data_IF_284779574925
#
_entry.id   IF_284779574925
#
_cell.length_a   1.000
_cell.length_b   1.000
_cell.length_c   1.000
_cell.angle_alpha   90.00
_cell.angle_beta   90.00
_cell.angle_gamma   90.00
#
_symmetry.space_group_name_H-M   'P 1'
#
loop_
_entity.id
_entity.type
_entity.pdbx_description
1 polymer ?
#
# COMPACT_ATOMS: atom_id res chain seq x y z
N UNK A 1 5.79 -1.70 57.20
CA UNK A 1 7.25 -1.38 57.35
C UNK A 1 7.42 -1.37 55.71
N UNK A 2 7.02 -0.13 55.32
CA UNK A 2 7.87 -0.04 54.20
C UNK A 2 9.19 0.53 53.56
N UNK A 3 10.39 -0.41 52.87
CA UNK A 3 11.45 0.05 52.49
C UNK A 3 11.36 -0.11 51.12
N UNK A 4 11.69 0.94 49.85
CA UNK A 4 11.21 1.21 48.67
C UNK A 4 12.45 0.38 47.64
N UNK A 5 12.19 -0.62 46.63
CA UNK A 5 12.91 -0.22 45.43
C UNK A 5 13.05 0.59 44.12
N UNK A 6 14.49 1.10 44.75
CA UNK A 6 15.49 2.07 43.73
C UNK A 6 15.14 1.82 42.61
N UNK A 7 14.88 2.41 41.51
CA UNK A 7 15.14 2.73 40.28
C UNK A 7 16.57 2.96 39.59
N UNK A 8 17.18 2.53 38.62
CA UNK A 8 18.31 2.72 38.08
C UNK A 8 19.30 1.55 38.15
N UNK A 9 19.28 1.03 36.97
CA UNK A 9 20.59 0.71 35.95
C UNK A 9 20.44 0.36 34.68
N UNK A 10 19.75 0.85 34.01
CA UNK A 10 19.42 0.66 32.01
C UNK A 10 20.59 2.06 31.42
N UNK A 11 21.96 1.40 31.37
CA UNK A 11 22.55 2.19 30.53
C UNK A 11 23.71 1.23 29.68
N UNK A 12 22.79 1.28 28.10
CA UNK A 12 23.61 1.63 27.06
C UNK A 12 24.47 0.83 26.77
N UNK A 13 24.70 -0.66 26.06
CA UNK A 13 25.06 -1.26 25.31
C UNK A 13 25.70 -0.54 24.24
N UNK A 14 26.75 0.22 23.88
CA UNK A 14 27.09 0.81 22.50
C UNK A 14 27.51 0.28 21.71
N UNK A 15 27.51 -0.62 20.76
CA UNK A 15 27.98 -1.42 19.62
C UNK A 15 28.78 -0.70 18.79
N UNK A 16 29.47 -0.78 19.14
CA UNK A 16 31.00 -0.09 18.31
C UNK A 16 30.72 0.11 16.61
N UNK A 17 30.51 1.02 16.28
CA UNK A 17 30.35 1.77 14.85
C UNK A 17 31.74 1.35 14.29
N UNK A 18 32.28 0.48 13.59
CA UNK A 18 33.08 0.43 12.76
C UNK A 18 33.16 0.25 11.56
N UNK A 19 32.51 1.18 10.65
CA UNK A 19 32.00 1.39 8.87
C UNK A 19 33.43 1.64 8.34
N UNK A 20 34.03 1.04 8.12
CA UNK A 20 35.22 0.72 6.53
C UNK A 20 34.82 2.48 5.72
N UNK A 21 35.42 3.16 5.67
CA UNK A 21 35.04 4.77 4.80
C UNK A 21 35.51 4.27 3.40
N UNK A 22 35.29 3.59 2.90
CA UNK A 22 35.68 3.10 1.26
C UNK A 22 34.49 2.41 0.52
N UNK A 23 33.97 2.92 -0.29
CA UNK A 23 32.71 2.16 -0.77
C UNK A 23 33.08 1.12 -1.31
N UNK A 24 31.92 -0.50 -1.43
CA UNK A 24 32.13 -1.38 -1.50
C UNK A 24 32.82 -2.20 -2.71
N UNK A 25 34.48 -2.16 -2.48
CA UNK A 25 35.29 -3.07 -3.18
C UNK A 25 36.01 -3.30 -2.21
N UNK A 26 35.54 -4.64 -1.77
CA UNK A 26 36.41 -5.92 -1.40
C UNK A 26 35.97 -5.88 -0.58
N UNK A 27 34.44 -6.47 0.00
CA UNK A 27 34.60 -8.08 0.83
C UNK A 27 34.17 -9.15 0.34
N UNK A 28 34.78 -9.64 0.76
CA UNK A 28 35.07 -11.10 0.34
C UNK A 28 33.95 -11.83 -1.03
N UNK A 29 35.40 -12.81 -1.31
CA UNK A 29 34.47 -13.83 -2.05
C UNK A 29 33.56 -14.66 -1.35
N UNK A 30 32.10 -14.19 -1.41
CA UNK A 30 30.84 -15.19 -1.06
C UNK A 30 29.47 -14.51 -0.96
N UNK A 31 28.45 -14.93 -0.34
CA UNK A 31 27.42 -13.97 -0.10
C UNK A 31 27.65 -13.30 0.42
N UNK A 32 26.40 -12.50 0.23
CA UNK A 32 26.08 -10.85 1.76
C UNK A 32 24.86 -11.25 2.42
N UNK A 33 24.29 -10.49 3.27
CA UNK A 33 23.28 -10.47 4.12
C UNK A 33 23.26 -9.05 4.65
N UNK A 34 22.24 -7.90 4.01
CA UNK A 34 22.33 -6.69 4.18
C UNK A 34 21.07 -6.43 5.08
N UNK A 35 20.87 -5.44 5.75
CA UNK A 35 19.18 -4.97 6.64
C UNK A 35 19.11 -3.56 6.05
N UNK A 36 18.06 -3.26 5.54
CA UNK A 36 18.01 -1.76 5.83
C UNK A 36 17.59 -1.11 7.26
N UNK A 37 18.03 -0.10 7.31
CA UNK A 37 17.66 1.16 8.41
C UNK A 37 16.70 1.46 8.36
N UNK A 38 16.20 1.66 6.89
CA UNK A 38 14.95 2.95 6.33
C UNK A 38 13.55 1.95 6.69
N UNK A 39 12.75 2.65 7.14
CA UNK A 39 11.14 2.04 6.96
C UNK A 39 10.48 2.71 5.87
N UNK A 40 11.13 3.17 5.34
CA UNK A 40 10.23 4.11 3.96
C UNK A 40 10.15 3.00 2.42
N UNK A 41 9.49 2.91 2.10
CA UNK A 41 9.23 1.81 1.21
C UNK A 41 9.98 1.59 -0.27
N UNK A 42 10.08 3.67 -0.27
CA UNK A 42 10.83 4.18 -1.74
C UNK A 42 12.22 3.64 -1.89
N UNK A 43 12.91 4.22 -0.45
CA UNK A 43 13.76 3.95 -0.57
C UNK A 43 14.51 2.45 -0.13
N UNK A 44 13.28 1.80 0.22
CA UNK A 44 13.67 0.12 0.12
C UNK A 44 13.58 -0.11 -0.86
N UNK A 45 12.69 0.15 -1.96
CA UNK A 45 12.52 0.00 -3.40
C UNK A 45 13.69 -0.01 -4.31
N UNK A 46 14.08 0.83 -3.50
CA UNK A 46 15.18 1.78 -4.21
C UNK A 46 16.81 0.72 -4.22
N UNK A 47 16.83 0.31 -3.07
CA UNK A 47 17.90 -0.39 -3.00
C UNK A 47 17.68 -1.63 -3.52
N UNK A 48 16.31 -2.39 -4.04
CA UNK A 48 16.44 -3.49 -4.71
C UNK A 48 16.69 -3.23 -6.30
N UNK A 49 16.28 -2.15 -6.93
CA UNK A 49 16.59 -1.41 -7.67
C UNK A 49 18.33 -1.26 -8.42
N UNK A 50 18.57 -0.61 -7.13
CA UNK A 50 20.21 -0.32 -7.60
C UNK A 50 20.89 -1.75 -7.16
N UNK A 51 20.95 -2.46 -6.40
CA UNK A 51 21.54 -3.82 -6.24
C UNK A 51 21.23 -5.10 -7.50
N UNK A 52 20.12 -4.93 -7.96
CA UNK A 52 19.36 -5.40 -9.32
C UNK A 52 20.57 -4.74 -10.57
N UNK A 53 20.88 -3.38 -10.67
CA UNK A 53 21.34 -2.61 -11.16
C UNK A 53 22.90 -2.79 -11.76
N UNK A 54 23.37 -2.82 -10.72
CA UNK A 54 24.93 -2.64 -10.29
C UNK A 54 25.86 -3.58 -9.46
N UNK A 55 24.85 -4.49 -8.79
CA UNK A 55 25.77 -5.22 -8.41
C UNK A 55 26.07 -6.54 -8.98
N UNK A 56 27.43 -6.68 -8.92
CA UNK A 56 27.79 -8.26 -9.49
C UNK A 56 27.41 -9.46 -8.86
N UNK A 57 26.42 -10.35 -9.09
CA UNK A 57 25.75 -11.32 -8.58
C UNK A 57 26.54 -12.93 -8.78
N UNK A 58 27.40 -13.13 -9.73
CA UNK A 58 28.15 -14.21 -10.33
C UNK A 58 28.55 -15.02 -8.69
N UNK A 59 29.18 -14.43 -8.15
CA UNK A 59 29.82 -14.90 -7.49
C UNK A 59 29.55 -14.32 -5.41
N UNK A 60 28.71 -13.55 -5.60
CA UNK A 60 27.81 -12.78 -4.08
C UNK A 60 26.55 -13.10 -4.79
N UNK A 61 25.41 -14.12 -4.22
CA UNK A 61 24.15 -14.10 -4.03
C UNK A 61 23.75 -13.00 -2.89
N UNK A 62 23.03 -12.16 -2.94
CA UNK A 62 22.69 -11.23 -1.41
C UNK A 62 20.96 -11.81 -1.23
N UNK A 63 20.97 -12.13 0.35
CA UNK A 63 20.12 -11.52 1.17
C UNK A 63 19.76 -10.35 1.41
N UNK A 64 18.62 -9.54 1.10
CA UNK A 64 18.13 -8.20 2.04
C UNK A 64 16.94 -8.43 2.71
N UNK A 65 17.37 -7.78 3.97
CA UNK A 65 16.12 -7.73 5.02
C UNK A 65 15.52 -6.64 4.97
N UNK A 66 13.90 -6.15 5.25
CA UNK A 66 13.54 -5.13 4.86
C UNK A 66 12.30 -5.09 5.73
N UNK A 67 11.70 -3.66 6.57
CA UNK A 67 10.31 -3.77 7.09
C UNK A 67 10.22 -2.34 6.26
N UNK A 68 8.68 -1.71 6.61
CA UNK A 68 8.43 -0.91 6.01
C UNK A 68 7.45 -0.75 7.06
N UNK A 69 7.06 1.38 7.28
CA UNK A 69 5.84 1.76 7.49
C UNK A 69 4.54 1.40 7.11
N UNK A 70 3.66 1.68 7.57
CA UNK A 70 2.26 1.46 6.99
C UNK A 70 2.10 1.96 5.55
N UNK A 71 2.34 1.10 4.43
CA UNK A 71 2.00 0.77 2.98
C UNK A 71 1.19 -0.32 2.45
N UNK A 72 0.82 0.33 1.34
CA UNK A 72 -0.29 -0.80 0.36
C UNK A 72 1.06 -0.99 -0.66
N UNK A 73 1.44 -2.28 -1.33
CA UNK A 73 2.58 -2.04 -2.29
C UNK A 73 1.16 -2.85 -3.58
N UNK A 74 1.23 -2.98 -4.26
CA UNK A 74 0.84 -2.71 -5.69
C UNK A 74 1.85 -3.30 -6.60
N UNK A 75 1.54 -4.68 -7.19
CA UNK A 75 2.68 -5.07 -8.20
C UNK A 75 2.48 -3.95 -9.52
N UNK A 76 3.54 -4.41 -10.60
CA UNK A 76 4.12 -3.71 -11.42
C UNK A 76 2.86 -3.40 -12.79
N UNK A 77 1.56 -4.14 -12.71
CA UNK A 77 0.61 -4.07 -13.76
C UNK A 77 -0.80 -4.04 -13.46
N UNK A 78 -0.59 -3.86 -12.03
CA UNK A 78 -2.23 -3.46 -11.48
C UNK A 78 -2.61 -2.17 -11.39
N UNK A 79 -3.91 -2.40 -10.90
CA UNK A 79 -4.65 -1.04 -10.88
C UNK A 79 -5.52 -0.54 -9.53
N UNK A 80 -4.30 0.61 -9.04
CA UNK A 80 -4.80 1.01 -7.47
C UNK A 80 -5.96 0.92 -7.09
N UNK A 81 -7.16 1.43 -8.16
CA UNK A 81 -8.53 1.70 -7.46
C UNK A 81 -9.29 0.25 -7.40
N UNK A 82 -8.59 -0.51 -8.15
CA UNK A 82 -9.23 -1.75 -8.31
C UNK A 82 -9.17 -2.53 -6.88
N UNK A 83 -7.63 -2.12 -6.55
CA UNK A 83 -7.07 -3.26 -5.72
C UNK A 83 -6.86 -2.87 -4.24
N UNK A 84 -7.21 -1.19 -4.02
CA UNK A 84 -7.24 -0.84 -2.46
C UNK A 84 -7.65 0.19 -2.08
N UNK A 85 -8.33 0.69 -1.18
CA UNK A 85 -9.11 1.98 -0.23
C UNK A 85 -8.21 3.07 -0.26
N UNK A 86 -7.67 3.51 -1.48
CA UNK A 86 -7.26 5.20 -1.34
C UNK A 86 -8.05 5.95 -0.44
N UNK A 87 -8.77 5.86 0.28
CA UNK A 87 -9.55 6.87 0.85
C UNK A 87 -8.75 6.62 1.97
N UNK A 88 -9.12 5.24 3.04
CA UNK A 88 -8.66 4.87 4.20
C UNK A 88 -7.09 4.93 4.04
N UNK A 89 -6.45 4.53 3.38
CA UNK A 89 -5.26 4.98 3.13
C UNK A 89 -4.42 6.36 3.37
N UNK A 90 -5.44 7.48 2.82
CA UNK A 90 -4.97 8.51 2.84
C UNK A 90 -5.42 8.98 4.15
N UNK A 91 -6.35 8.61 4.91
CA UNK A 91 -7.55 9.54 5.83
C UNK A 91 -6.24 8.71 7.39
N UNK A 92 -5.64 7.39 6.95
CA UNK A 92 -4.37 6.66 7.89
C UNK A 92 -3.14 7.13 7.78
N UNK A 93 -2.46 7.68 6.57
CA UNK A 93 -1.27 8.11 6.32
C UNK A 93 -0.74 6.96 5.68
N UNK A 94 -1.46 6.02 5.20
CA UNK A 94 -0.97 4.79 4.70
C UNK A 94 -0.45 4.99 3.24
N UNK A 95 0.94 4.99 2.73
CA UNK A 95 1.22 4.87 1.83
C UNK A 95 0.79 3.89 0.23
N UNK A 96 0.76 4.41 -0.60
CA UNK A 96 0.96 3.48 -2.09
C UNK A 96 2.32 3.37 -2.63
N UNK A 97 2.94 2.39 -2.94
CA UNK A 97 4.15 1.91 -3.92
C UNK A 97 3.61 0.76 -4.76
N UNK A 98 4.10 1.29 -5.90
CA UNK A 98 3.94 0.18 -6.70
C UNK A 98 5.52 -0.19 -7.51
N UNK A 99 5.63 -1.79 -6.82
CA UNK A 99 6.68 -2.22 -6.63
C UNK A 99 7.54 -3.18 -8.58
N UNK A 100 8.63 -3.16 -8.54
CA UNK A 100 9.11 -3.22 -10.33
C UNK A 100 8.52 -4.50 -10.78
N UNK A 101 8.63 -5.74 -9.87
CA UNK A 101 7.96 -7.24 -9.88
C UNK A 101 6.37 -7.03 -10.23
N UNK A 102 6.01 -8.27 -10.78
CA UNK A 102 4.79 -8.15 -11.21
C UNK A 102 4.01 -9.17 -9.91
N UNK A 103 2.75 -9.82 -10.18
CA UNK A 103 2.03 -10.23 -8.56
C UNK A 103 0.74 -9.33 -7.97
N UNK A 104 0.39 -9.54 -6.96
CA UNK A 104 -0.97 -9.12 -6.31
C UNK A 104 -0.66 -8.01 -5.48
N UNK A 105 -1.18 -7.56 -4.79
CA UNK A 105 -1.32 -6.16 -3.75
C UNK A 105 -0.75 -7.21 -2.15
N UNK A 106 -0.14 -6.33 -1.85
CA UNK A 106 -0.34 -6.61 -0.70
C UNK A 106 0.30 -5.48 0.70
N UNK A 107 -0.22 -5.73 2.16
CA UNK A 107 -0.26 -4.46 3.00
C UNK A 107 1.23 -5.27 3.58
N UNK A 108 2.02 -3.39 3.64
CA UNK A 108 3.19 -3.55 4.96
C UNK A 108 2.98 -2.59 5.99
N UNK A 109 3.46 -3.31 7.42
CA UNK A 109 3.75 -2.47 8.12
C UNK A 109 5.19 -3.09 8.82
N UNK A 110 5.13 -2.36 10.25
CA UNK A 110 6.48 -3.12 11.30
C UNK A 110 5.99 -4.68 11.82
N UNK A 111 4.91 -5.38 11.39
CA UNK A 111 4.95 -6.60 11.96
C UNK A 111 5.05 -7.34 10.97
N UNK A 112 5.80 -7.00 9.17
CA UNK A 112 5.73 -7.50 7.91
C UNK A 112 7.06 -7.73 7.63
N UNK A 113 7.88 -8.60 7.49
CA UNK A 113 9.11 -8.52 6.99
C UNK A 113 8.94 -8.88 5.60
N UNK A 114 10.03 -8.27 4.74
CA UNK A 114 9.94 -8.37 3.57
C UNK A 114 11.66 -8.85 3.24
N UNK A 115 11.82 -9.78 2.34
CA UNK A 115 13.02 -11.03 2.07
C UNK A 115 13.18 -11.20 0.69
N UNK A 116 14.57 -10.54 -0.07
CA UNK A 116 15.14 -10.10 -1.08
C UNK A 116 15.77 -11.05 -1.55
N UNK A 117 15.64 -12.44 -2.23
CA UNK A 117 16.49 -12.95 -2.90
C UNK A 117 17.37 -12.59 -3.37
N UNK A 118 18.73 -12.01 -4.37
CA UNK A 118 19.16 -11.70 -5.09
C UNK A 118 20.37 -12.72 -5.96
N UNK A 119 20.59 -13.08 -7.27
CA UNK A 119 21.08 -14.00 -7.84
C UNK A 119 20.79 -13.77 -9.18
N UNK A 120 22.05 -14.65 -9.84
CA UNK A 120 22.10 -14.53 -11.44
C UNK A 120 20.91 -14.85 -12.04
N UNK A 121 20.26 -14.86 -13.51
CA UNK A 121 19.54 -15.59 -13.70
C UNK A 121 19.22 -16.96 -13.68
N UNK A 122 20.36 -17.32 -14.20
CA UNK A 122 20.79 -18.89 -13.89
C UNK A 122 20.84 -19.91 -13.07
N UNK A 123 20.60 -19.41 -11.69
CA UNK A 123 20.89 -19.25 -10.50
C UNK A 123 19.39 -19.79 -9.93
N UNK A 124 18.69 -18.46 -10.60
CA UNK A 124 17.00 -18.14 -10.10
C UNK A 124 16.48 -19.07 -9.81
N UNK A 125 15.84 -19.24 -8.37
CA UNK A 125 15.23 -20.61 -7.73
C UNK A 125 14.10 -19.87 -6.39
N UNK A 126 12.83 -19.97 -6.77
CA UNK A 126 12.27 -19.09 -5.88
C UNK A 126 11.51 -20.24 -4.56
N UNK A 127 11.67 -21.70 -4.99
CA UNK A 127 10.91 -22.70 -4.49
C UNK A 127 12.35 -22.95 -3.43
N UNK A 128 13.38 -22.76 -3.70
CA UNK A 128 14.73 -22.85 -2.69
C UNK A 128 14.84 -21.88 -1.44
N UNK A 129 14.76 -20.67 -2.49
CA UNK A 129 14.63 -19.45 -1.02
C UNK A 129 13.02 -19.70 -0.21
N UNK A 130 12.23 -20.59 -1.09
CA UNK A 130 11.11 -21.02 0.25
C UNK A 130 11.45 -21.83 1.08
N UNK A 131 11.97 -23.54 0.88
CA UNK A 131 12.47 -23.41 1.80
C UNK A 131 13.88 -23.47 2.73
N UNK A 132 14.86 -22.59 1.85
CA UNK A 132 15.47 -21.90 3.19
C UNK A 132 14.55 -21.44 4.32
N UNK A 133 13.53 -20.24 3.79
CA UNK A 133 12.98 -19.51 4.61
C UNK A 133 11.98 -20.86 6.10
N UNK A 134 11.33 -22.07 5.56
CA UNK A 134 11.07 -23.01 5.93
C UNK A 134 12.49 -23.80 6.94
N UNK A 135 13.22 -23.89 6.16
CA UNK A 135 14.22 -24.37 7.87
C UNK A 135 14.53 -23.24 8.55
N UNK A 136 14.48 -21.64 7.97
CA UNK A 136 14.41 -21.05 9.51
C UNK A 136 13.31 -21.09 10.41
N UNK A 137 11.96 -21.15 9.56
CA UNK A 137 11.21 -21.07 10.90
C UNK A 137 11.03 -22.35 11.59
N UNK A 138 11.50 -23.81 11.19
CA UNK A 138 11.32 -25.06 11.86
C UNK A 138 12.85 -24.67 13.14
N UNK A 139 13.67 -24.00 12.53
CA UNK A 139 14.85 -24.00 13.88
C UNK A 139 14.61 -22.85 14.72
N UNK A 140 13.80 -22.32 14.87
CA UNK A 140 13.00 -21.43 15.88
C UNK A 140 12.18 -22.24 16.28
N UNK A 141 10.91 -22.61 15.72
CA UNK A 141 10.25 -23.57 16.14
C UNK A 141 9.94 -24.36 15.34
N UNK A 142 10.19 -26.12 16.02
CA UNK A 142 10.05 -26.90 14.98
C UNK A 142 8.66 -27.49 14.68
N UNK A 143 7.49 -27.40 15.76
CA UNK A 143 6.52 -27.49 15.53
C UNK A 143 5.64 -26.63 14.47
N UNK A 144 6.34 -25.70 13.97
CA UNK A 144 5.49 -25.08 12.68
C UNK A 144 5.29 -25.64 11.66
N UNK A 145 4.22 -26.03 10.92
CA UNK A 145 3.13 -26.63 9.88
C UNK A 145 3.15 -25.88 8.56
N UNK A 146 4.89 -25.41 8.18
CA UNK A 146 4.83 -24.03 7.21
C UNK A 146 5.12 -25.14 5.87
N UNK A 147 4.41 -24.64 4.83
CA UNK A 147 4.66 -25.39 3.66
C UNK A 147 4.46 -24.59 2.29
N UNK A 148 5.54 -24.83 1.64
CA UNK A 148 5.59 -23.82 -0.04
C UNK A 148 4.15 -24.68 -0.72
N UNK A 149 3.80 -24.11 -1.49
CA UNK A 149 2.80 -24.07 -2.48
C UNK A 149 2.94 -24.36 -3.61
N UNK A 150 2.56 -24.60 -4.89
CA UNK A 150 3.06 -24.67 -6.59
C UNK A 150 3.14 -23.31 -6.81
N UNK A 151 2.02 -22.16 -6.67
CA UNK A 151 2.02 -21.02 -6.82
C UNK A 151 2.90 -20.13 -5.92
N UNK A 152 3.72 -20.66 -5.42
CA UNK A 152 5.01 -20.50 -4.13
C UNK A 152 4.75 -19.19 -3.54
N UNK A 153 3.50 -19.64 -2.42
CA UNK A 153 3.34 -19.11 -1.67
C UNK A 153 3.21 -19.87 0.05
N UNK A 154 3.57 -19.44 1.53
CA UNK A 154 4.24 -20.01 2.12
C UNK A 154 2.51 -20.11 3.06
N UNK A 155 2.27 -20.95 3.65
CA UNK A 155 0.92 -21.31 4.05
C UNK A 155 1.11 -21.97 5.37
N UNK A 156 0.52 -21.52 6.69
CA UNK A 156 0.44 -22.10 7.70
C UNK A 156 -0.75 -22.93 8.10
N UNK A 157 -0.64 -24.41 8.58
CA UNK A 157 -1.53 -25.06 9.23
C UNK A 157 -2.18 -25.78 7.48
N UNK A 158 -1.36 -25.59 6.33
CA UNK A 158 -2.47 -25.78 5.60
C UNK A 158 -3.54 -24.93 4.60
N UNK A 159 -3.66 -23.71 5.76
CA UNK A 159 -4.72 -22.62 5.43
C UNK A 159 -4.47 -21.45 5.07
N UNK A 160 -3.74 -21.33 6.20
CA UNK A 160 -3.57 -19.34 6.28
C UNK A 160 -2.00 -18.92 5.45
N UNK A 161 -2.10 -18.08 4.68
CA UNK A 161 -1.51 -17.26 3.81
C UNK A 161 -0.47 -16.55 5.00
N UNK A 162 1.23 -17.25 5.09
CA UNK A 162 2.02 -16.27 5.91
C UNK A 162 3.21 -15.60 4.85
N UNK A 163 3.37 -15.78 3.70
CA UNK A 163 4.07 -14.76 2.86
C UNK A 163 3.42 -15.62 1.52
N UNK A 164 3.54 -13.80 0.81
CA UNK A 164 2.90 -14.08 -0.62
C UNK A 164 4.54 -13.68 -1.40
N UNK A 165 4.40 -13.77 -2.46
CA UNK A 165 6.37 -14.13 -3.35
C UNK A 165 6.08 -13.27 -4.37
N UNK A 166 7.02 -12.59 -5.05
CA UNK A 166 6.96 -12.05 -6.74
C UNK A 166 8.37 -11.86 -6.79
N UNK A 167 8.54 -11.45 -8.28
CA UNK A 167 9.93 -11.39 -8.68
C UNK A 167 10.30 -10.63 -10.14
N UNK A 168 11.28 -10.09 -10.12
CA UNK A 168 11.93 -9.60 -11.13
C UNK A 168 13.12 -10.49 -11.93
N UNK A 169 12.90 -10.47 -12.95
CA UNK A 169 14.05 -11.76 -14.09
C UNK A 169 14.55 -9.72 -15.01
N UNK A 170 16.21 -9.74 -14.70
CA UNK A 170 16.37 -8.80 -15.66
C UNK A 170 17.45 -10.30 -17.04
N UNK A 171 18.32 -8.80 -16.99
CA UNK A 171 18.98 -9.45 -18.39
C UNK A 171 20.10 -10.77 -18.25
N UNK A 172 21.21 -10.23 -16.74
CA UNK A 172 22.05 -10.69 -16.33
C UNK A 172 21.57 -11.06 -14.60
N UNK A 173 20.90 -10.52 -14.02
CA UNK A 173 20.50 -10.51 -12.29
C UNK A 173 18.86 -10.77 -12.48
N UNK A 174 18.45 -11.62 -11.19
CA UNK A 174 16.88 -11.48 -10.47
C UNK A 174 16.99 -11.71 -9.45
N UNK A 175 16.15 -10.80 -9.01
CA UNK A 175 15.70 -11.16 -7.63
C UNK A 175 14.17 -11.77 -7.06
N UNK A 176 13.89 -12.74 -6.30
CA UNK A 176 12.88 -12.85 -5.85
C UNK A 176 12.67 -12.34 -4.55
N UNK A 177 11.45 -11.60 -4.21
CA UNK A 177 11.25 -10.83 -2.77
C UNK A 177 10.08 -11.76 -2.65
N UNK A 178 9.60 -11.85 -0.74
CA UNK A 178 8.70 -12.29 -0.42
C UNK A 178 8.64 -11.36 1.09
N UNK A 179 7.23 -11.42 1.63
CA UNK A 179 6.49 -11.00 2.90
C UNK A 179 6.63 -12.06 3.76
N UNK A 180 6.30 -11.88 4.91
CA UNK A 180 6.24 -12.91 6.05
C UNK A 180 5.88 -12.31 7.18
N UNK A 181 4.56 -12.39 7.10
CA UNK A 181 3.77 -12.15 8.42
C UNK A 181 3.42 -12.03 9.68
N UNK A 182 4.52 -11.48 10.80
CA UNK A 182 4.76 -11.96 11.99
C UNK A 182 3.62 -11.54 13.10
N UNK A 183 3.53 -9.96 13.08
CA UNK A 183 2.70 -9.16 13.84
C UNK A 183 2.05 -8.48 13.13
N UNK A 184 1.78 -8.27 11.99
CA UNK A 184 0.91 -7.37 11.19
C UNK A 184 -0.55 -6.93 11.45
N UNK A 185 -0.98 -5.65 11.85
CA UNK A 185 -2.33 -5.28 12.35
C UNK A 185 -2.94 -5.41 10.83
N UNK A 186 -4.08 -6.91 11.49
CA UNK A 186 -5.04 -7.21 10.07
C UNK A 186 -6.38 -6.44 10.17
N UNK A 187 -6.63 -5.65 10.81
CA UNK A 187 -7.82 -4.28 10.95
C UNK A 187 -7.55 -3.79 9.63
N UNK A 188 -6.38 -2.74 9.79
CA UNK A 188 -5.94 -2.02 8.91
C UNK A 188 -5.45 -2.73 7.34
N UNK A 189 -5.01 -3.93 7.44
CA UNK A 189 -4.90 -5.11 6.51
C UNK A 189 -6.13 -5.23 5.52
N UNK A 190 -7.22 -5.70 6.20
CA UNK A 190 -8.57 -6.24 5.62
C UNK A 190 -9.67 -4.76 5.03
N UNK A 191 -8.91 -3.86 6.10
CA UNK A 191 -9.64 -2.41 5.56
C UNK A 191 -9.34 -1.60 4.49
N UNK A 192 -7.89 -1.74 4.44
CA UNK A 192 -7.10 -0.88 3.06
C UNK A 192 -6.94 -1.89 1.61
N UNK A 193 -7.05 -3.05 1.72
CA UNK A 193 -6.97 -4.21 0.60
C UNK A 193 -8.67 -4.60 -0.25
N UNK A 194 -9.64 -3.79 0.43
CA UNK A 194 -11.20 -3.85 0.21
C UNK A 194 -11.39 -2.58 -0.90
N UNK A 195 -10.85 -2.40 -2.20
CA UNK A 195 -11.23 -1.47 -2.89
C UNK A 195 -13.12 -1.02 -3.02
N UNK A 196 -13.26 0.34 -2.80
CA UNK A 196 -14.84 0.61 -2.74
C UNK A 196 -15.16 0.71 -3.67
N UNK A 197 -14.36 0.55 -4.68
CA UNK A 197 -14.46 1.51 -6.55
C UNK A 197 -15.10 0.67 -7.25
N UNK A 198 -16.44 1.20 -7.64
CA UNK A 198 -17.23 0.46 -8.72
C UNK A 198 -17.22 1.02 -10.16
N UNK A 199 -17.94 -0.22 -10.94
CA UNK A 199 -17.55 0.48 -12.13
C UNK A 199 -16.74 0.34 -13.29
N UNK A 200 -15.65 0.05 -12.84
CA UNK A 200 -14.12 0.22 -12.94
C UNK A 200 -14.20 -1.29 -14.21
N UNK A 201 -13.85 -0.90 -15.39
CA UNK A 201 -13.36 -1.83 -16.56
C UNK A 201 -11.57 -2.30 -16.59
N UNK A 202 -11.09 -3.10 -16.08
CA UNK A 202 -9.99 -2.96 -16.67
C UNK A 202 -8.97 -4.57 -17.04
N UNK A 203 -7.91 -4.61 -17.66
CA UNK A 203 -7.31 -5.68 -17.91
C UNK A 203 -6.23 -5.61 -17.22
N UNK A 204 -5.85 -4.67 -16.11
CA UNK A 204 -4.72 -5.07 -15.08
C UNK A 204 -4.39 -6.30 -14.43
N UNK A 205 -3.56 -7.15 -13.73
CA UNK A 205 -3.69 -7.95 -13.11
C UNK A 205 -4.60 -7.83 -11.65
N UNK A 206 -5.10 -8.72 -11.43
CA UNK A 206 -6.00 -8.93 -10.50
C UNK A 206 -5.07 -9.49 -9.29
N UNK A 207 -5.33 -9.07 -7.71
CA UNK A 207 -4.96 -10.09 -7.05
C UNK A 207 -5.81 -11.20 -6.73
N UNK A 208 -4.98 -12.08 -5.87
CA UNK A 208 -5.86 -13.47 -5.69
C UNK A 208 -6.10 -13.34 -3.93
N UNK A 209 -7.47 -12.90 -3.48
CA UNK A 209 -7.28 -13.16 -2.37
C UNK A 209 -7.01 -14.16 -1.32
N UNK A 210 -6.45 -14.06 -0.07
CA UNK A 210 -6.26 -15.54 1.23
C UNK A 210 -6.53 -15.31 2.21
N UNK A 211 -6.79 -16.40 2.90
CA UNK A 211 -6.96 -15.96 4.58
C UNK A 211 -5.38 -16.03 4.48
N UNK A 212 -5.34 -14.90 5.66
CA UNK A 212 -3.83 -15.22 6.73
C UNK A 212 -3.70 -14.59 7.79
N UNK A 213 -2.68 -15.72 8.71
CA UNK A 213 -2.56 -15.02 9.72
C UNK A 213 -1.20 -14.70 9.97
N UNK A 214 -0.51 -14.60 11.64
CA UNK A 214 0.59 -13.96 11.77
C UNK A 214 0.62 -14.73 12.21
N UNK A 215 2.45 -15.47 12.38
CA UNK A 215 3.16 -16.03 13.20
C UNK A 215 3.33 -15.97 14.42
N UNK A 216 2.91 -14.91 15.10
CA UNK A 216 3.19 -14.48 16.47
C UNK A 216 1.59 -15.08 17.06
N UNK A 217 0.46 -15.32 16.58
CA UNK A 217 -0.46 -15.74 17.07
C UNK A 217 -0.50 -17.32 17.41
N UNK A 218 0.13 -17.77 16.78
CA UNK A 218 0.59 -19.45 16.89
C UNK A 218 1.88 -19.64 17.97
N UNK A 219 2.92 -18.36 18.02
CA UNK A 219 4.00 -18.53 19.34
C UNK A 219 4.42 -16.98 19.27
N UNK A 220 3.96 -16.37 20.72
CA UNK A 220 4.14 -15.09 21.10
C UNK A 220 5.99 -14.76 20.51
N UNK A 221 6.85 -15.68 20.91
CA UNK A 221 8.17 -15.48 20.52
C UNK A 221 8.68 -15.52 19.11
N UNK A 222 7.96 -15.68 18.49
CA UNK A 222 8.27 -15.57 16.95
C UNK A 222 8.32 -13.38 16.50
N UNK A 223 9.09 -13.16 17.61
CA UNK A 223 8.82 -11.52 16.68
C UNK A 223 9.83 -11.34 15.37
N UNK A 224 9.42 -10.36 14.96
CA UNK A 224 10.82 -9.84 13.59
C UNK A 224 11.77 -10.26 13.58
N UNK A 225 12.50 -9.51 15.01
CA UNK A 225 14.00 -9.54 15.10
C UNK A 225 14.63 -11.03 14.74
N UNK A 226 13.92 -12.21 15.84
CA UNK A 226 14.03 -13.43 15.76
C UNK A 226 13.93 -14.11 14.94
N UNK A 227 12.50 -13.77 13.65
CA UNK A 227 12.92 -14.22 12.71
C UNK A 227 13.90 -13.61 11.63
N UNK A 228 14.10 -12.71 11.44
CA UNK A 228 15.02 -12.29 10.75
C UNK A 228 16.31 -12.78 10.85
N UNK A 229 16.34 -12.83 12.47
CA UNK A 229 18.09 -13.55 12.80
C UNK A 229 18.05 -14.77 12.39
N UNK A 230 16.75 -15.72 12.62
CA UNK A 230 16.61 -16.87 11.42
C UNK A 230 17.47 -17.41 10.26
N UNK A 231 16.40 -16.67 9.74
CA UNK A 231 16.55 -16.54 8.06
C UNK A 231 17.86 -16.05 7.82
N UNK A 232 18.75 -15.23 8.26
CA UNK A 232 20.08 -14.91 7.96
C UNK A 232 21.02 -16.06 8.60
N UNK A 233 20.98 -16.47 9.46
CA UNK A 233 21.55 -17.90 9.70
C UNK A 233 21.30 -18.86 9.47
N UNK A 234 20.34 -19.28 8.42
CA UNK A 234 20.31 -20.22 7.90
C UNK A 234 20.72 -20.11 6.47
N UNK A 235 20.53 -18.95 5.86
CA UNK A 235 21.10 -18.19 4.85
C UNK A 235 22.53 -18.25 4.51
N UNK A 236 23.44 -17.60 5.90
CA UNK A 236 24.46 -17.75 6.30
C UNK A 236 24.92 -19.37 6.12
N UNK A 237 24.22 -20.54 6.76
CA UNK A 237 25.04 -21.54 7.01
C UNK A 237 24.75 -22.24 5.31
N UNK A 238 23.53 -21.74 4.15
CA UNK A 238 23.48 -22.32 3.19
C UNK A 238 24.18 -22.01 2.40
N UNK A 239 25.02 -20.50 1.74
CA UNK A 239 25.99 -19.77 0.92
C UNK A 239 27.39 -20.88 1.85
N UNK A 240 27.59 -20.96 2.92
CA UNK A 240 28.99 -20.93 4.05
C UNK A 240 29.64 -19.71 3.85
N UNK A 241 28.90 -18.71 4.63
CA UNK A 241 29.63 -17.34 5.06
C UNK A 241 29.58 -17.45 6.55
N UNK A 242 30.42 -16.61 7.05
CA UNK A 242 30.03 -15.65 8.24
C UNK A 242 28.41 -15.27 8.46
N UNK A 243 27.87 -15.37 9.29
CA UNK A 243 26.55 -14.84 9.99
C UNK A 243 26.55 -13.73 10.35
N UNK A 244 26.80 -12.57 9.57
CA UNK A 244 27.04 -11.07 9.44
C UNK A 244 25.89 -10.69 8.53
N UNK A 245 25.24 -9.54 9.70
CA UNK A 245 24.15 -8.68 8.82
C UNK A 245 24.63 -7.31 8.94
N UNK A 246 24.83 -6.53 7.75
CA UNK A 246 25.47 -5.58 7.07
C UNK A 246 24.08 -4.72 7.32
N UNK A 247 24.19 -3.40 8.35
CA UNK A 247 22.96 -2.51 8.38
C UNK A 247 23.42 -1.86 7.31
N UNK A 248 22.58 -1.47 6.53
CA UNK A 248 22.98 -0.10 5.17
C UNK A 248 21.79 0.66 5.51
N UNK A 249 22.19 1.93 5.49
CA UNK A 249 21.10 3.21 5.18
C UNK A 249 21.15 3.23 3.67
N UNK A 250 19.65 3.26 2.85
CA UNK A 250 19.66 3.21 1.70
C UNK A 250 19.34 4.65 1.11
N UNK A 251 19.79 5.78 1.45
CA UNK A 251 19.74 7.01 1.11
C UNK A 251 21.73 7.55 1.03
N UNK A 252 22.39 6.98 1.27
CA UNK A 252 23.82 7.06 1.37
C UNK A 252 24.43 6.96 -0.08
N UNK A 253 24.59 8.01 -0.67
CA UNK A 253 25.02 8.15 -2.19
C UNK A 253 26.38 7.55 -2.22
N UNK A 254 27.42 7.80 -1.07
CA UNK A 254 28.55 7.02 -1.02
C UNK A 254 28.64 5.80 -1.50
N UNK A 255 27.50 4.74 -0.73
CA UNK A 255 27.41 3.62 -0.71
C UNK A 255 27.46 3.08 -1.92
N UNK A 256 25.66 3.76 -2.31
CA UNK A 256 24.40 3.37 -3.52
C UNK A 256 24.77 4.77 -4.42
N UNK A 257 25.63 5.37 -5.28
CA UNK A 257 25.47 6.47 -6.17
C UNK A 257 24.45 6.29 -7.29
N UNK A 258 23.32 7.29 -7.01
CA UNK A 258 22.23 7.45 -7.86
C UNK A 258 21.14 6.48 -6.96
N UNK A 259 20.73 6.97 -5.75
CA UNK A 259 20.00 5.63 -5.17
C UNK A 259 18.57 6.88 -5.08
N UNK A 260 19.11 8.11 -4.41
CA UNK A 260 18.01 8.75 -3.91
C UNK A 260 17.62 9.02 -5.41
N UNK A 261 17.52 9.37 -6.32
CA UNK A 261 17.54 9.74 -7.83
C UNK A 261 16.16 8.57 -8.35
N UNK A 262 16.46 7.71 -7.73
CA UNK A 262 15.75 5.73 -7.87
C UNK A 262 14.48 6.43 -6.72
N UNK A 263 14.63 6.08 -5.79
CA UNK A 263 13.49 6.73 -4.76
C UNK A 263 12.59 7.83 -5.16
N UNK A 264 13.65 8.72 -5.92
CA UNK A 264 12.16 9.62 -6.22
C UNK A 264 11.59 9.48 -7.44
N UNK A 265 11.77 8.93 -8.69
CA UNK A 265 11.26 8.32 -9.37
C UNK A 265 10.07 7.02 -8.74
N UNK A 266 10.39 6.34 -7.93
CA UNK A 266 9.64 5.30 -7.36
C UNK A 266 8.20 6.39 -6.58
N UNK A 267 8.44 7.32 -6.38
CA UNK A 267 7.80 8.49 -5.13
C UNK A 267 6.63 8.85 -6.54
N UNK A 268 6.92 9.16 -7.60
CA UNK A 268 6.69 9.97 -8.60
C UNK A 268 5.16 9.14 -9.15
N UNK A 269 4.09 10.33 -9.17
CA UNK A 269 3.08 9.96 -9.39
C UNK A 269 2.52 9.04 -10.70
N UNK A 270 3.72 9.47 -12.17
CA UNK A 270 3.88 8.41 -12.80
C UNK A 270 4.44 7.15 -12.68
N UNK A 271 4.64 7.05 -11.87
CA UNK A 271 5.15 5.65 -11.41
C UNK A 271 3.75 5.07 -10.81
N UNK A 272 3.76 5.69 -9.50
CA UNK A 272 2.54 4.90 -8.68
C UNK A 272 1.52 4.58 -9.46
N UNK A 273 0.63 5.67 -10.20
CA UNK A 273 -0.60 5.89 -10.60
C UNK A 273 -0.74 5.55 -12.15
N UNK A 274 0.33 6.79 -12.85
CA UNK A 274 0.60 6.99 -14.21
C UNK A 274 1.01 5.54 -14.92
N UNK A 275 1.44 3.93 -14.40
CA UNK A 275 1.92 2.97 -14.76
C UNK A 275 0.57 1.99 -15.02
N UNK A 276 -0.38 2.45 -14.28
CA UNK A 276 -1.69 1.60 -14.16
C UNK A 276 -2.07 1.48 -16.02
N UNK A 277 -2.46 0.22 -16.41
CA UNK A 277 -3.03 -0.50 -17.54
C UNK A 277 -4.18 0.82 -17.95
N UNK A 278 -4.23 0.68 -19.33
CA UNK A 278 -5.44 1.49 -19.60
C UNK A 278 -7.40 0.86 -19.13
N UNK A 279 -7.92 1.58 -18.38
CA UNK A 279 -9.05 1.36 -17.96
C UNK A 279 -10.36 2.39 -18.09
N UNK A 280 -11.21 2.01 -18.34
CA UNK A 280 -12.76 2.85 -18.25
C UNK A 280 -13.42 2.80 -16.63
N UNK A 281 -13.91 4.08 -16.27
CA UNK A 281 -15.29 3.67 -15.58
C UNK A 281 -16.07 4.22 -15.97
N UNK A 282 -17.23 3.62 -15.27
CA UNK A 282 -19.12 3.54 -15.51
C UNK A 282 -19.62 3.82 -13.94
N UNK A 283 -19.83 4.61 -14.02
CA UNK A 283 -20.49 4.96 -12.43
C UNK A 283 -21.78 5.67 -12.32
N UNK A 284 -22.72 5.29 -11.16
CA UNK A 284 -23.68 6.19 -11.68
C UNK A 284 -23.70 6.90 -10.34
N UNK A 285 -24.58 7.99 -9.68
CA UNK A 285 -24.61 8.82 -8.28
C UNK A 285 -25.76 9.57 -8.40
N UNK A 286 -26.77 9.26 -7.13
CA UNK A 286 -28.50 10.27 -6.98
C UNK A 286 -27.16 11.98 -6.82
N UNK A 287 -28.33 13.04 -6.91
CA UNK A 287 -27.90 14.13 -6.59
C UNK A 287 -28.43 14.74 -5.19
N UNK A 288 -29.85 13.63 -5.02
CA UNK A 288 -29.98 14.20 -3.51
C UNK A 288 -30.74 12.60 -3.30
N UNK A 289 -30.98 12.29 -1.94
CA UNK A 289 -31.96 11.45 -1.48
C UNK A 289 -33.20 11.15 -1.64
N UNK A 290 -33.43 12.46 -1.75
CA UNK A 290 -34.98 12.65 -2.26
C UNK A 290 -35.27 12.93 -3.60
N UNK A 291 -34.53 13.01 -4.22
CA UNK A 291 -34.94 12.72 -5.78
C UNK A 291 -34.11 12.36 -6.52
N UNK A 292 -34.71 11.57 -7.71
CA UNK A 292 -34.49 10.55 -8.57
C UNK A 292 -33.55 10.57 -9.69
N UNK A 293 -32.81 12.03 -9.25
CA UNK A 293 -31.50 12.64 -10.47
C UNK A 293 -30.04 11.47 -10.16
N UNK A 294 -30.23 10.73 -11.02
CA UNK A 294 -29.27 9.76 -11.38
C UNK A 294 -28.73 10.39 -12.58
N UNK A 295 -27.30 10.74 -12.35
CA UNK A 295 -26.05 11.08 -13.06
C UNK A 295 -25.25 10.02 -13.04
N UNK A 296 -24.99 9.78 -14.36
CA UNK A 296 -23.75 8.84 -15.18
C UNK A 296 -22.59 9.49 -15.54
N UNK A 297 -21.45 8.85 -15.14
CA UNK A 297 -20.09 9.40 -15.48
C UNK A 297 -19.63 8.29 -15.94
N UNK A 298 -19.00 8.74 -17.33
CA UNK A 298 -18.11 7.65 -18.13
C UNK A 298 -17.17 8.45 -18.46
N UNK A 299 -15.50 8.19 -18.30
CA UNK A 299 -14.48 7.97 -18.36
C UNK A 299 -13.41 6.60 -18.59
N UNK A 300 -12.20 7.43 -19.63
CA UNK A 300 -11.89 6.56 -19.91
C UNK A 300 -10.19 7.19 -19.30
N UNK A 301 -9.38 6.13 -18.88
CA UNK A 301 -8.38 6.72 -18.19
C UNK A 301 -6.95 5.69 -18.69
N UNK A 302 -5.78 6.33 -19.30
CA UNK A 302 -4.66 6.33 -19.73
C UNK A 302 -3.75 6.90 -19.23
N UNK A 303 -2.49 5.74 -18.93
CA UNK A 303 -1.48 6.38 -18.00
C UNK A 303 -1.61 7.34 -16.75
N UNK A 304 -2.66 6.77 -16.29
CA UNK A 304 -3.43 7.28 -14.66
C UNK A 304 -4.40 9.12 -15.08
N UNK A 305 -4.54 9.57 -16.50
CA UNK A 305 -5.06 10.76 -16.86
C UNK A 305 -6.10 10.31 -17.53
N UNK A 306 -6.78 11.16 -17.50
CA UNK A 306 -8.26 11.27 -18.21
C UNK A 306 -8.30 11.17 -19.85
N UNK A 307 -8.65 10.31 -20.57
CA UNK A 307 -8.38 10.62 -21.63
C UNK A 307 -9.43 10.53 -22.49
N UNK A 308 -10.63 10.46 -21.97
CA UNK A 308 -12.37 10.72 -22.44
C UNK A 308 -13.03 10.90 -20.84
N UNK A 309 -14.15 11.56 -21.18
CA UNK A 309 -15.24 11.69 -19.94
C UNK A 309 -16.47 12.40 -20.43
N UNK A 310 -17.71 11.60 -19.85
CA UNK A 310 -18.82 11.52 -20.53
C UNK A 310 -19.65 11.79 -19.32
N UNK A 311 -20.32 13.02 -19.09
CA UNK A 311 -21.32 13.09 -17.67
C UNK A 311 -22.85 13.17 -18.70
N UNK A 312 -23.04 12.33 -18.07
CA UNK A 312 -24.84 12.27 -18.76
C UNK A 312 -26.04 12.70 -17.50
N UNK A 313 -26.93 14.14 -17.28
CA UNK A 313 -27.59 13.74 -16.29
C UNK A 313 -28.94 14.44 -16.91
N UNK A 314 -30.11 13.71 -16.29
CA UNK A 314 -31.37 13.70 -16.73
C UNK A 314 -31.54 15.33 -17.09
N UNK A 315 -32.73 15.44 -18.46
CA UNK A 315 -32.96 16.85 -18.87
C UNK A 315 -33.46 17.97 -18.40
N UNK A 316 -33.47 18.19 -17.07
CA UNK A 316 -33.84 18.76 -16.17
C UNK A 316 -32.95 19.30 -15.08
N UNK A 317 -31.64 18.38 -14.76
CA UNK A 317 -30.89 18.82 -13.63
C UNK A 317 -30.12 19.56 -13.68
N UNK A 318 -29.37 19.81 -14.90
CA UNK A 318 -28.35 20.74 -15.33
C UNK A 318 -27.72 20.82 -16.62
N UNK A 319 -27.46 22.34 -17.28
CA UNK A 319 -27.70 22.79 -18.74
C UNK A 319 -26.36 21.86 -19.44
N UNK A 320 -27.05 21.19 -20.68
CA UNK A 320 -26.25 20.67 -21.12
C UNK A 320 -24.67 21.28 -22.09
N UNK A 321 -24.88 22.41 -22.04
CA UNK A 321 -23.66 23.06 -22.12
C UNK A 321 -22.52 23.07 -21.30
N UNK A 322 -22.97 22.91 -19.81
CA UNK A 322 -22.44 23.09 -18.58
C UNK A 322 -21.73 21.73 -18.37
N UNK A 323 -22.26 20.77 -18.77
CA UNK A 323 -21.81 19.31 -18.81
C UNK A 323 -20.71 19.17 -19.84
N UNK A 324 -20.59 19.90 -21.16
CA UNK A 324 -19.69 19.55 -21.99
C UNK A 324 -18.56 20.19 -21.34
N UNK A 325 -18.85 21.13 -20.95
CA UNK A 325 -17.73 22.50 -20.64
C UNK A 325 -16.88 21.44 -19.29
N UNK A 326 -17.48 20.99 -18.20
CA UNK A 326 -16.91 20.06 -17.51
C UNK A 326 -15.95 18.97 -17.90
N UNK A 327 -16.72 18.16 -18.51
CA UNK A 327 -16.69 17.11 -19.30
C UNK A 327 -14.99 17.41 -19.70
N UNK A 328 -15.31 18.26 -20.73
CA UNK A 328 -13.51 19.11 -21.25
C UNK A 328 -13.03 19.26 -20.58
N UNK A 329 -13.24 20.20 -19.27
CA UNK A 329 -11.92 20.12 -18.42
C UNK A 329 -11.38 19.42 -17.49
N UNK A 330 -12.01 17.89 -17.63
CA UNK A 330 -11.47 17.07 -17.04
C UNK A 330 -10.02 16.28 -18.00
N UNK A 331 -10.53 16.33 -19.24
CA UNK A 331 -9.49 15.81 -20.50
C UNK A 331 -7.75 16.49 -19.79
N UNK A 332 -7.15 15.50 -19.70
CA UNK A 332 -5.47 15.83 -19.56
C UNK A 332 -5.23 15.91 -17.91
N UNK A 333 -5.87 15.92 -17.50
CA UNK A 333 -5.78 16.25 -15.96
C UNK A 333 -5.59 14.81 -15.13
N UNK A 334 -4.59 14.74 -14.35
CA UNK A 334 -4.57 13.19 -13.31
C UNK A 334 -5.78 12.78 -13.20
N UNK A 335 -5.92 11.60 -13.00
CA UNK A 335 -6.82 10.79 -12.28
C UNK A 335 -6.77 10.93 -10.86
N UNK A 336 -7.39 12.50 -10.27
CA UNK A 336 -6.76 12.06 -8.68
C UNK A 336 -7.76 13.33 -8.05
N UNK A 337 -7.79 12.82 -6.84
CA UNK A 337 -9.04 14.06 -6.12
C UNK A 337 -8.44 15.00 -5.96
N UNK A 338 -7.11 15.55 -6.07
CA UNK A 338 -6.75 16.92 -5.48
C UNK A 338 -7.00 17.93 -7.39
N UNK A 339 -6.99 17.00 -8.11
CA UNK A 339 -6.63 18.09 -9.08
C UNK A 339 -8.33 17.99 -9.87
N UNK A 340 -9.05 16.94 -9.74
CA UNK A 340 -10.67 17.21 -9.98
C UNK A 340 -11.47 18.03 -8.93
N UNK A 341 -10.79 18.01 -7.71
CA UNK A 341 -11.36 19.03 -6.87
C UNK A 341 -11.37 20.46 -7.22
N UNK A 342 -9.89 21.05 -7.68
CA UNK A 342 -9.42 22.20 -8.34
C UNK A 342 -10.56 22.62 -9.40
N UNK A 343 -10.58 21.41 -10.19
CA UNK A 343 -11.20 22.04 -11.81
C UNK A 343 -13.05 22.39 -11.67
N UNK A 344 -13.27 21.30 -10.58
CA UNK A 344 -14.69 21.45 -9.96
C UNK A 344 -14.54 23.11 -9.17
N UNK A 345 -14.00 23.49 -8.76
CA UNK A 345 -14.23 24.81 -7.43
C UNK A 345 -13.75 25.85 -8.59
N UNK A 346 -12.72 25.78 -9.61
CA UNK A 346 -12.57 26.53 -10.76
C UNK A 346 -13.85 26.91 -11.53
N UNK A 347 -14.47 25.74 -12.05
CA UNK A 347 -15.77 26.15 -12.88
C UNK A 347 -17.25 26.67 -11.68
N UNK A 348 -17.00 26.58 -10.79
CA UNK A 348 -18.12 26.72 -9.84
C UNK A 348 -18.01 28.15 -9.85
N UNK A 349 -16.63 28.63 -10.24
CA UNK A 349 -16.61 30.40 -9.72
C UNK A 349 -16.80 31.30 -11.28
N UNK A 350 -16.98 30.21 -12.38
CA UNK A 350 -17.47 30.98 -13.94
C UNK A 350 -18.63 30.87 -14.25
N UNK A 351 -19.61 30.43 -13.06
CA UNK A 351 -21.65 29.74 -13.31
C UNK A 351 -21.98 30.98 -12.04
N UNK A 352 -22.39 32.65 -12.79
CA UNK A 352 -22.22 33.19 -11.18
C UNK A 352 -23.63 33.46 -11.07
N UNK A 353 -24.58 33.01 -11.35
CA UNK A 353 -25.99 33.70 -11.74
C UNK A 353 -27.26 32.80 -11.76
N UNK A 354 -27.11 31.63 -10.94
CA UNK A 354 -28.51 31.05 -10.61
C UNK A 354 -28.40 30.52 -9.37
N UNK A 355 -28.39 30.77 -8.63
CA UNK A 355 -28.38 30.12 -7.15
C UNK A 355 -29.13 29.00 -7.15
N UNK A 356 -30.32 28.13 -7.54
CA UNK A 356 -30.76 26.73 -7.68
C UNK A 356 -29.70 25.81 -8.35
N UNK A 357 -29.32 26.41 -9.59
CA UNK A 357 -27.74 25.54 -10.51
C UNK A 357 -26.65 25.52 -9.25
N UNK A 358 -26.42 26.44 -8.94
CA UNK A 358 -25.07 26.30 -7.82
C UNK A 358 -25.23 24.99 -6.60
N UNK A 359 -26.39 25.61 -6.58
CA UNK A 359 -27.28 23.98 -5.35
C UNK A 359 -26.80 22.77 -5.80
N UNK A 360 -27.35 22.79 -6.73
CA UNK A 360 -27.87 21.85 -7.37
C UNK A 360 -25.94 20.75 -7.69
N UNK A 361 -25.24 22.17 -8.38
CA UNK A 361 -23.67 21.11 -8.53
C UNK A 361 -22.98 21.94 -7.65
N UNK A 362 -23.30 22.49 -6.44
CA UNK A 362 -22.75 22.36 -4.69
C UNK A 362 -23.12 20.52 -4.72
N UNK A 363 -24.33 20.33 -4.61
CA UNK A 363 -24.76 18.84 -4.75
C UNK A 363 -24.02 17.81 -5.20
N UNK A 364 -23.80 18.07 -6.40
CA UNK A 364 -23.18 17.24 -7.84
C UNK A 364 -21.29 17.02 -7.30
N UNK A 365 -20.94 18.30 -6.46
CA UNK A 365 -19.72 18.34 -6.21
C UNK A 365 -19.38 17.80 -4.46
N UNK A 366 -20.37 17.98 -4.09
CA UNK A 366 -20.01 17.45 -2.59
C UNK A 366 -20.43 15.65 -2.69
N UNK A 367 -21.56 15.42 -3.46
CA UNK A 367 -21.64 13.88 -4.02
C UNK A 367 -19.94 13.60 -4.69
N UNK A 368 -19.44 14.81 -4.90
CA UNK A 368 -17.32 14.32 -5.00
C UNK A 368 -16.74 14.54 -3.77
N UNK A 369 -17.39 14.66 -3.12
CA UNK A 369 -17.00 15.84 -1.54
C UNK A 369 -17.21 14.97 0.07
N UNK A 370 -18.60 14.22 -0.14
CA UNK A 370 -18.40 13.53 1.57
C UNK A 370 -19.90 12.40 1.42
N UNK A 371 -19.70 11.07 2.60
CA UNK A 371 -20.55 10.59 3.56
C UNK A 371 -19.30 10.11 4.95
N UNK A 372 -19.70 10.45 6.00
CA UNK A 372 -19.57 10.56 7.25
C UNK A 372 -19.22 11.27 7.82
N UNK A 373 -20.73 11.63 8.05
CA UNK A 373 -20.86 12.45 9.36
C UNK A 373 -21.77 12.62 10.42
N UNK A 374 -23.05 11.19 10.39
CA UNK A 374 -23.52 10.98 11.41
C UNK A 374 -23.97 10.63 12.49
N UNK A 375 -22.56 9.87 13.21
CA UNK A 375 -22.15 9.68 14.37
C UNK A 375 -21.59 10.55 14.80
N UNK A 376 -20.69 11.64 14.60
CA UNK A 376 -20.48 12.70 14.74
C UNK A 376 -21.34 13.64 15.48
N UNK A 377 -22.54 14.38 14.92
CA UNK A 377 -23.31 15.11 14.89
C UNK A 377 -24.44 14.92 16.22
N UNK A 378 -24.17 13.53 16.66
CA UNK A 378 -25.35 12.98 17.69
C UNK A 378 -23.99 13.27 19.08
N UNK A 379 -23.41 12.90 18.89
CA UNK A 379 -22.03 13.08 19.82
C UNK A 379 -21.66 14.67 20.30
N UNK A 380 -21.69 15.72 19.17
CA UNK A 380 -22.03 17.29 19.46
C UNK A 380 -22.85 17.78 19.97
N UNK A 381 -23.95 17.66 19.54
CA UNK A 381 -25.46 17.74 19.92
C UNK A 381 -25.51 17.36 21.49
N UNK A 382 -25.07 16.24 22.27
CA UNK A 382 -24.93 16.32 23.49
C UNK A 382 -24.02 16.92 24.17
N UNK A 383 -23.27 17.98 24.00
CA UNK A 383 -22.07 18.69 24.31
C UNK A 383 -22.66 20.46 24.12
N UNK A 384 -22.98 20.88 23.12
CA UNK A 384 -23.29 22.31 23.09
C UNK A 384 -24.77 23.26 23.47
N UNK A 385 -24.76 22.85 25.15
CA UNK A 385 -25.87 23.69 25.29
C UNK A 385 -25.21 23.96 26.36
N UNK A 386 -23.77 24.86 26.32
CA UNK A 386 -23.14 25.71 27.06
C UNK A 386 -22.18 26.80 26.15
N UNK A 387 -22.13 27.97 26.54
CA UNK A 387 -21.61 29.15 25.81
C UNK A 387 -21.59 29.58 24.25
N UNK A 388 -22.30 31.01 24.24
CA UNK A 388 -22.77 31.81 23.16
C UNK A 388 -21.60 32.61 23.09
N UNK A 389 -21.79 33.04 21.48
CA UNK A 389 -21.14 34.29 20.53
C UNK A 389 -19.56 34.23 20.52
N UNK A 390 -19.25 34.00 19.09
CA UNK A 390 -18.30 34.28 18.65
C UNK A 390 -18.47 34.58 16.74
N UNK A 391 -18.90 35.72 16.19
CA UNK A 391 -18.80 35.40 14.37
C UNK A 391 -17.55 35.24 14.09
N UNK A 392 -17.17 35.43 13.31
CA UNK A 392 -16.13 35.41 12.42
C UNK A 392 -15.10 33.93 12.52
N UNK A 393 -15.00 33.56 10.97
CA UNK A 393 -14.11 32.65 9.84
C UNK A 393 -14.34 31.16 10.81
N UNK A 394 -15.49 30.75 9.55
CA UNK A 394 -15.19 28.70 8.65
C UNK A 394 -15.23 29.23 7.46
N UNK A 395 -14.28 28.94 6.74
CA UNK A 395 -14.13 28.66 5.42
C UNK A 395 -12.69 27.50 5.49
N UNK A 396 -13.59 26.52 5.75
CA UNK A 396 -12.74 25.36 5.87
C UNK A 396 -13.97 23.98 6.11
N UNK A 397 -13.31 23.03 5.32
CA UNK A 397 -13.90 21.94 5.40
C UNK A 397 -14.86 21.67 4.73
N UNK A 398 -14.91 20.07 4.01
CA UNK A 398 -16.00 19.11 3.61
C UNK A 398 -15.25 18.65 1.95
N UNK A 399 -14.48 17.72 2.15
CA UNK A 399 -14.26 16.32 1.52
C UNK A 399 -14.26 15.14 0.93
N UNK A 400 -14.27 14.30 -0.12
CA UNK A 400 -14.79 13.23 -0.66
C UNK A 400 -15.92 12.49 -0.71
N UNK A 401 -15.97 11.89 -2.09
CA UNK A 401 -17.09 11.29 -2.93
C UNK A 401 -17.12 11.51 -4.71
N UNK A 402 -15.65 10.51 -4.39
CA UNK A 402 -15.51 9.68 -6.19
C UNK A 402 -16.01 8.15 -5.59
N UNK A 403 -16.21 7.75 -4.10
CA UNK A 403 -15.62 6.25 -4.04
C UNK A 403 -16.87 5.95 -2.65
N UNK A 404 -17.75 6.08 -2.64
CA UNK A 404 -18.72 5.69 -1.76
C UNK A 404 -19.65 4.70 -2.58
N UNK A 405 -19.80 3.01 -2.38
CA UNK A 405 -20.69 2.24 -2.62
C UNK A 405 -21.21 1.07 -1.78
N UNK A 406 -21.06 1.19 -0.22
CA UNK A 406 -21.26 0.59 0.43
C UNK A 406 -22.82 0.52 1.35
N UNK A 407 -23.98 -0.06 0.23
CA UNK A 407 -25.48 -0.82 1.10
C UNK A 407 -26.47 -0.97 0.23
N UNK A 408 -26.46 -2.07 -0.04
CA UNK A 408 -27.85 -3.06 0.35
C UNK A 408 -27.58 -4.55 -0.26
N UNK A 409 -27.01 -5.14 0.53
CA UNK A 409 -27.33 -6.68 1.58
C UNK A 409 -27.04 -7.14 2.67
N UNK A 410 -28.08 -6.51 3.52
CA UNK A 410 -27.96 -6.95 5.08
C UNK A 410 -29.72 -6.51 4.87
N UNK A 411 -30.61 -6.87 4.81
CA UNK A 411 -31.76 -7.02 5.94
C UNK A 411 -32.80 -7.82 5.31
N UNK A 412 -32.97 -9.00 4.69
CA UNK A 412 -34.30 -9.94 5.00
C UNK A 412 -33.82 -10.73 6.06
N UNK A 413 -35.15 -10.93 6.71
CA UNK A 413 -35.32 -11.01 8.62
C UNK A 413 -34.84 -12.50 8.98
N UNK A 414 -34.11 -12.95 9.72
CA UNK A 414 -34.07 -13.64 10.32
C UNK A 414 -35.63 -14.57 10.47
N UNK A 415 -36.19 -15.65 11.00
CA UNK A 415 -36.57 -16.21 12.24
C UNK A 415 -36.76 -18.16 11.95
N UNK A 416 -36.78 -18.77 13.62
CA UNK A 416 -36.00 -19.60 13.43
C UNK A 416 -37.15 -21.38 13.65
N UNK A 417 -35.64 -22.13 14.12
CA UNK A 417 -36.50 -23.25 14.66
C UNK A 417 -35.95 -24.37 14.11
N UNK A 418 -35.39 -24.89 15.38
CA UNK A 418 -35.07 -26.60 15.87
C UNK A 418 -35.30 -27.60 15.22
N UNK A 419 -33.75 -28.73 14.78
CA UNK A 419 -33.33 -29.70 15.69
C UNK A 419 -32.34 -30.11 15.03
#
# INVERSE_FOLDING_TARGET
MLIPFSMKNCFQSLYSLKIPTAGYKNIAKGGLILQSASNNIYQNLAVEDWIHDHMNLESKPILFLWRNSPTVVIGRHQNPWQECNLNIMREKGIKLARRRSGGGTVYHDMGNINLTFFTIKSKYNRMENLKLIIRALNAVQPQLDVQATDRLDLLLDGQFKISGTASKIGRVAAYHHCTLLCNTDWISLSSVLKSPYQGIKSNATPSVPSLVKNLLENDDTLTCEVLMESVAAEYAAYHKIENNIILISPTDETVFPGINKKAEELQTWEWIYGKTPKFSINTSFNLSEQSYSEIKVYADIKNGRIEDCKIDAPDHSLPLEMLDKLSTSFIGNKFCQSETSVLINALLRTCPKDYELNTKWHLLCQKQGEEDNDERLRAERARSREAGRKEETKVTEIYTFFFLNEHKARQHHRQPGDL
#
